data_IF_840193824282
#
_entry.id   IF_840193824282
#
_cell.length_a   1.000
_cell.length_b   1.000
_cell.length_c   1.000
_cell.angle_alpha   90.00
_cell.angle_beta   90.00
_cell.angle_gamma   90.00
#
_symmetry.space_group_name_H-M   'P 1'
#
loop_
_entity.id
_entity.type
_entity.pdbx_description
1 polymer ?
#
# COMPACT_ATOMS: atom_id res chain seq x y z
N UNK A 1 -0.34 13.70 45.32
CA UNK A 1 -1.63 13.93 45.64
C UNK A 1 -2.42 12.65 46.23
N UNK A 2 -2.45 12.05 47.29
CA UNK A 2 -2.94 10.33 47.37
C UNK A 2 -4.16 9.85 47.00
N UNK A 3 -5.12 11.00 47.06
CA UNK A 3 -6.45 10.71 46.25
C UNK A 3 -7.39 12.26 45.98
N UNK A 4 -7.96 11.68 44.88
CA UNK A 4 -8.68 12.98 44.44
C UNK A 4 -9.48 13.30 45.39
N UNK A 5 -10.38 12.01 45.82
CA UNK A 5 -11.57 12.32 47.31
C UNK A 5 -11.43 11.19 47.76
N UNK A 6 -11.56 10.66 49.24
CA UNK A 6 -11.84 10.31 50.01
C UNK A 6 -13.39 9.20 50.04
N UNK A 7 -14.73 10.18 49.00
CA UNK A 7 -15.87 9.69 49.33
C UNK A 7 -16.20 9.42 47.64
N UNK A 8 -17.21 9.44 47.12
CA UNK A 8 -17.54 8.99 45.97
C UNK A 8 -17.77 10.20 45.10
N UNK A 9 -16.95 10.44 44.16
CA UNK A 9 -16.83 11.65 43.37
C UNK A 9 -17.80 11.72 42.32
N UNK A 10 -18.87 12.13 42.50
CA UNK A 10 -19.59 12.18 41.22
C UNK A 10 -19.25 13.68 40.43
N UNK A 11 -18.32 13.06 39.38
CA UNK A 11 -18.35 13.97 37.96
C UNK A 11 -19.00 13.89 37.06
N UNK A 12 -20.67 13.84 36.59
CA UNK A 12 -21.25 13.85 35.99
C UNK A 12 -21.19 14.28 34.43
N UNK A 13 -20.14 15.33 34.06
CA UNK A 13 -19.94 16.05 33.33
C UNK A 13 -18.58 15.83 32.97
N UNK A 14 -17.82 14.61 33.55
CA UNK A 14 -16.20 14.61 32.71
C UNK A 14 -16.60 13.44 31.57
N UNK A 15 -16.50 13.86 30.57
CA UNK A 15 -16.36 13.32 29.39
C UNK A 15 -14.90 12.89 28.58
N UNK A 16 -13.69 13.79 29.15
CA UNK A 16 -12.67 13.41 28.82
C UNK A 16 -11.64 13.62 29.46
N UNK A 17 -10.91 11.73 30.11
CA UNK A 17 -9.74 12.01 30.68
C UNK A 17 -8.40 11.68 30.05
N UNK A 18 -7.55 12.63 30.43
CA UNK A 18 -6.21 11.99 30.26
C UNK A 18 -4.93 11.86 31.55
N UNK A 19 -4.85 10.31 31.58
CA UNK A 19 -4.14 9.72 31.92
C UNK A 19 -2.33 9.86 31.43
N UNK A 20 -1.55 10.54 32.72
CA UNK A 20 -0.26 11.08 32.22
C UNK A 20 0.89 10.54 33.29
N UNK A 21 1.45 9.16 33.11
CA UNK A 21 2.86 9.31 34.21
C UNK A 21 3.64 9.98 34.35
N UNK A 22 3.67 10.69 35.51
CA UNK A 22 4.90 11.86 36.06
C UNK A 22 5.56 10.79 36.94
N UNK A 23 7.39 10.77 36.43
CA UNK A 23 8.11 10.00 37.43
C UNK A 23 8.41 10.63 38.96
N UNK A 24 7.92 9.59 39.77
CA UNK A 24 7.77 10.18 41.00
C UNK A 24 6.74 10.16 42.09
N UNK A 25 5.91 10.23 41.60
CA UNK A 25 4.50 10.73 42.02
C UNK A 25 3.52 9.68 42.51
N UNK A 26 3.60 8.36 41.92
CA UNK A 26 2.78 7.62 41.57
C UNK A 26 3.94 5.91 42.59
N UNK A 27 2.84 5.87 44.09
CA UNK A 27 2.63 5.01 44.51
C UNK A 27 2.63 3.66 44.63
N UNK A 28 0.88 3.74 43.76
CA UNK A 28 0.23 2.05 43.80
C UNK A 28 -0.19 2.01 42.08
N UNK A 29 -0.20 0.61 41.68
CA UNK A 29 -0.48 0.37 40.53
C UNK A 29 -1.42 1.43 39.13
N UNK A 30 -1.16 0.96 37.98
CA UNK A 30 -2.29 1.16 37.36
C UNK A 30 -3.44 0.32 37.48
N UNK A 31 -3.25 -0.86 37.52
CA UNK A 31 -4.09 -1.43 38.15
C UNK A 31 -5.49 -0.93 38.75
N UNK A 32 -4.79 -0.32 40.04
CA UNK A 32 -5.54 0.59 40.88
C UNK A 32 -6.24 1.73 40.82
N UNK A 33 -5.68 2.41 39.34
CA UNK A 33 -5.89 3.98 38.92
C UNK A 33 -7.16 3.40 38.16
N UNK A 34 -6.71 2.56 37.55
CA UNK A 34 -7.91 2.17 36.35
C UNK A 34 -9.21 1.11 36.69
N UNK A 35 -8.92 0.19 38.03
CA UNK A 35 -9.95 -0.36 38.95
C UNK A 35 -10.66 0.90 39.82
N UNK A 36 -9.86 1.83 40.20
CA UNK A 36 -10.35 2.98 40.68
C UNK A 36 -11.53 4.16 39.68
N UNK A 37 -11.18 4.59 38.60
CA UNK A 37 -11.90 4.60 37.52
C UNK A 37 -12.83 3.63 37.30
N UNK A 38 -12.85 2.48 37.52
CA UNK A 38 -14.30 1.84 37.42
C UNK A 38 -15.01 1.03 38.39
N UNK A 39 -14.50 1.56 39.55
CA UNK A 39 -15.05 1.81 40.83
C UNK A 39 -15.76 2.71 41.34
N UNK A 40 -15.31 4.00 40.50
CA UNK A 40 -16.05 5.16 40.05
C UNK A 40 -16.95 4.95 38.96
N UNK A 41 -18.22 3.99 39.04
CA UNK A 41 -19.00 3.70 38.66
C UNK A 41 -19.30 4.76 37.28
N UNK A 42 -19.90 5.47 37.70
CA UNK A 42 -20.53 7.14 37.24
C UNK A 42 -19.44 7.90 36.45
N UNK A 43 -18.04 7.80 36.72
CA UNK A 43 -17.12 8.51 35.27
C UNK A 43 -16.70 7.42 34.25
N UNK A 44 -16.17 5.90 34.35
CA UNK A 44 -16.46 5.12 33.41
C UNK A 44 -17.23 4.76 32.65
N UNK A 45 -18.43 5.13 33.03
CA UNK A 45 -19.77 5.20 32.43
C UNK A 45 -19.90 6.08 31.20
N UNK A 46 -19.46 7.73 31.76
CA UNK A 46 -19.69 8.74 30.99
C UNK A 46 -18.71 9.07 30.12
N UNK A 47 -17.41 8.45 30.03
CA UNK A 47 -16.23 8.60 29.27
C UNK A 47 -16.35 8.30 27.77
N UNK A 48 -16.34 9.49 27.10
CA UNK A 48 -16.01 9.22 25.78
C UNK A 48 -14.61 9.49 25.07
N UNK A 49 -13.80 9.94 25.78
CA UNK A 49 -12.50 9.48 25.47
C UNK A 49 -11.71 9.78 26.41
N UNK A 50 -11.27 8.51 26.52
CA UNK A 50 -10.07 8.20 27.20
C UNK A 50 -7.97 8.15 26.49
N UNK A 51 -7.28 8.79 26.90
CA UNK A 51 -6.16 8.84 26.85
C UNK A 51 -5.10 8.06 28.05
N UNK A 52 -4.66 7.55 27.91
CA UNK A 52 -3.39 6.76 28.83
C UNK A 52 -2.21 7.02 28.27
N UNK A 53 -1.31 6.88 29.18
CA UNK A 53 0.32 7.68 28.85
C UNK A 53 1.12 7.94 30.05
N UNK A 54 2.68 7.02 29.43
CA UNK A 54 3.45 7.26 30.28
C UNK A 54 3.90 6.12 31.00
N UNK A 55 2.78 5.31 30.32
CA UNK A 55 3.00 4.27 31.58
C UNK A 55 4.35 3.20 31.57
N UNK A 56 5.43 3.29 32.22
CA UNK A 56 6.36 2.54 31.95
C UNK A 56 6.33 1.47 32.70
N UNK A 57 5.67 0.73 33.71
CA UNK A 57 5.58 -0.41 34.75
C UNK A 57 4.43 -1.54 34.43
N UNK A 58 3.86 -1.06 33.07
CA UNK A 58 2.44 -1.73 33.40
C UNK A 58 2.63 -2.68 31.72
N UNK A 59 2.69 -3.96 32.00
CA UNK A 59 2.01 -5.06 31.36
C UNK A 59 1.09 -5.11 30.02
N UNK A 60 0.51 -4.84 31.00
CA UNK A 60 -1.23 -5.46 30.97
C UNK A 60 -2.21 -4.36 31.15
N UNK A 61 -3.44 -4.09 30.43
CA UNK A 61 -4.50 -2.94 30.86
C UNK A 61 -5.70 -3.18 31.14
N UNK A 62 -5.95 -4.18 30.19
CA UNK A 62 -7.40 -4.56 30.30
C UNK A 62 -7.59 -6.53 30.15
N UNK A 63 -6.77 -6.84 30.87
CA UNK A 63 -6.47 -8.60 30.95
C UNK A 63 -7.13 -8.81 32.43
N UNK A 64 -7.68 -8.34 32.83
CA UNK A 64 -8.82 -9.11 34.18
C UNK A 64 -9.92 -8.56 34.34
N UNK A 65 -10.94 -9.04 34.90
CA UNK A 65 -12.78 -8.74 35.34
C UNK A 65 -12.58 -7.10 35.63
N UNK A 66 -13.60 -6.32 34.40
CA UNK A 66 -13.78 -5.11 34.13
C UNK A 66 -15.20 -5.48 35.21
N UNK A 67 -15.53 -4.36 35.88
CA UNK A 67 -17.34 -4.32 36.33
C UNK A 67 -17.79 -4.29 34.80
N UNK A 68 -18.92 -4.89 34.82
CA UNK A 68 -19.96 -4.62 34.08
C UNK A 68 -20.31 -3.39 33.61
N UNK A 69 -20.49 -2.92 32.64
CA UNK A 69 -20.79 -0.96 31.98
C UNK A 69 -19.59 -0.17 32.08
N UNK A 70 -18.77 -0.59 32.02
CA UNK A 70 -17.57 0.30 32.19
C UNK A 70 -16.87 0.45 30.95
N UNK A 71 -16.93 1.36 30.33
CA UNK A 71 -16.49 2.27 28.96
C UNK A 71 -17.35 2.18 27.62
N UNK A 72 -18.73 1.63 28.14
CA UNK A 72 -19.77 1.75 27.66
C UNK A 72 -19.88 2.74 26.46
N UNK A 73 -19.65 4.11 26.71
CA UNK A 73 -19.53 5.40 26.07
C UNK A 73 -18.33 5.64 25.34
N UNK A 74 -17.24 5.02 25.40
CA UNK A 74 -15.83 5.41 25.12
C UNK A 74 -16.25 5.34 23.40
N UNK A 75 -15.37 6.43 22.96
CA UNK A 75 -15.68 6.39 21.32
C UNK A 75 -14.36 6.93 20.80
N UNK A 76 -13.23 7.42 21.60
CA UNK A 76 -11.94 7.57 21.51
C UNK A 76 -11.18 6.93 22.27
N UNK A 77 -9.86 6.03 22.13
CA UNK A 77 -9.41 5.70 23.40
C UNK A 77 -7.68 5.95 22.45
N UNK A 78 -6.84 6.09 23.25
CA UNK A 78 -5.15 6.57 22.82
C UNK A 78 -4.58 6.23 23.66
N UNK A 79 -3.50 5.48 23.21
CA UNK A 79 -2.76 4.41 24.13
C UNK A 79 -1.36 5.06 24.05
N UNK A 80 -0.47 5.61 24.77
CA UNK A 80 1.09 6.10 24.20
C UNK A 80 2.38 5.98 25.23
N UNK A 81 3.45 5.98 24.62
CA UNK A 81 4.29 5.63 25.28
C UNK A 81 4.01 5.07 26.58
N UNK A 82 3.92 3.30 26.46
CA UNK A 82 3.51 2.69 27.38
C UNK A 82 4.75 1.63 26.97
N UNK A 83 6.13 1.91 27.82
CA UNK A 83 7.12 1.48 27.28
C UNK A 83 7.16 0.05 27.65
N UNK A 84 6.52 -0.50 28.69
CA UNK A 84 6.82 -2.18 29.23
C UNK A 84 5.43 -3.14 29.07
N UNK A 85 4.58 -2.32 28.13
CA UNK A 85 2.97 -2.84 27.70
C UNK A 85 3.24 -3.82 26.77
N UNK A 86 2.78 -5.37 26.75
CA UNK A 86 2.86 -6.39 26.17
C UNK A 86 1.58 -6.66 25.23
N UNK A 87 0.21 -6.39 26.44
CA UNK A 87 -0.59 -7.18 25.78
C UNK A 87 -1.80 -5.73 26.24
N UNK A 88 -2.71 -5.41 25.35
CA UNK A 88 -3.80 -4.55 25.93
C UNK A 88 -5.20 -4.88 25.93
N UNK A 89 -6.06 -6.02 25.15
CA UNK A 89 -7.32 -6.21 25.59
C UNK A 89 -7.02 -7.79 25.60
N UNK A 90 -8.53 -8.77 26.46
CA UNK A 90 -8.85 -9.09 26.40
C UNK A 90 -10.14 -9.42 25.07
N UNK A 91 -10.26 -10.63 24.82
CA UNK A 91 -11.77 -10.74 23.55
C UNK A 91 -12.92 -10.10 24.53
N UNK A 92 -13.44 -10.59 25.63
CA UNK A 92 -14.19 -10.05 26.34
C UNK A 92 -14.14 -8.35 26.09
N UNK A 93 -12.98 -7.57 26.93
CA UNK A 93 -13.41 -6.21 26.80
C UNK A 93 -12.95 -5.70 25.44
N UNK A 94 -12.66 -6.18 24.47
CA UNK A 94 -12.47 -5.90 23.26
C UNK A 94 -14.44 -5.91 22.44
N UNK A 95 -15.36 -7.13 22.98
CA UNK A 95 -16.25 -6.85 22.49
C UNK A 95 -17.22 -5.83 23.08
N UNK A 96 -16.87 -5.44 24.49
CA UNK A 96 -17.22 -4.48 25.27
C UNK A 96 -17.42 -2.91 24.55
N UNK A 97 -16.26 -2.51 24.18
CA UNK A 97 -16.47 -1.41 23.55
C UNK A 97 -17.00 -0.96 21.85
N UNK A 98 -18.14 -1.28 22.77
CA UNK A 98 -19.30 -1.17 21.72
C UNK A 98 -19.46 0.15 20.90
N UNK A 99 -19.38 1.40 21.76
CA UNK A 99 -19.37 3.01 20.93
C UNK A 99 -17.85 3.44 20.49
N UNK A 100 -16.99 2.54 20.30
CA UNK A 100 -15.40 2.48 20.62
C UNK A 100 -15.38 2.85 18.96
N UNK A 101 -14.88 4.01 18.47
CA UNK A 101 -15.30 4.77 16.76
C UNK A 101 -13.55 4.92 16.78
N UNK A 102 -12.68 5.36 17.73
CA UNK A 102 -11.25 5.59 17.28
C UNK A 102 -10.20 4.66 18.36
N UNK A 103 -9.25 3.87 17.38
CA UNK A 103 -8.17 3.57 18.69
C UNK A 103 -6.98 3.88 18.19
N UNK A 104 -6.59 4.43 18.86
CA UNK A 104 -4.65 4.95 18.51
C UNK A 104 -3.94 4.32 19.50
N UNK A 105 -2.96 3.45 19.09
CA UNK A 105 -1.63 2.74 20.09
C UNK A 105 -0.21 3.70 19.42
N UNK A 106 0.26 4.19 20.04
CA UNK A 106 1.82 5.20 19.67
C UNK A 106 2.85 4.88 20.49
N UNK A 107 4.04 4.58 20.24
CA UNK A 107 5.35 4.58 20.95
C UNK A 107 5.27 3.27 22.04
N UNK A 108 4.53 2.31 21.96
CA UNK A 108 4.30 1.07 23.16
C UNK A 108 5.60 0.26 22.51
N UNK A 109 6.78 -0.24 22.34
CA UNK A 109 7.60 -0.73 22.09
C UNK A 109 8.07 -1.90 22.85
N UNK A 110 7.30 -2.49 23.41
CA UNK A 110 7.26 -3.78 24.05
C UNK A 110 6.03 -4.55 23.82
N UNK A 111 4.98 -3.69 22.88
CA UNK A 111 3.61 -4.23 22.20
C UNK A 111 3.62 -5.82 21.82
N UNK A 112 3.27 -6.83 21.85
CA UNK A 112 3.25 -8.17 21.34
C UNK A 112 1.68 -8.29 20.82
N UNK A 113 0.69 -8.11 21.18
CA UNK A 113 -0.57 -8.40 21.33
C UNK A 113 -1.21 -7.47 21.25
N UNK A 114 -2.39 -6.99 20.55
CA UNK A 114 -3.46 -5.64 20.74
C UNK A 114 -4.61 -6.42 21.76
N UNK A 115 -4.97 -7.91 20.74
CA UNK A 115 -6.03 -8.30 21.91
C UNK A 115 -5.18 -10.48 22.15
N UNK A 116 -5.40 -10.27 22.90
CA UNK A 116 -4.50 -11.49 23.60
C UNK A 116 -5.60 -12.85 23.04
N UNK A 117 -5.10 -13.76 22.84
CA UNK A 117 -5.72 -14.93 22.36
C UNK A 117 -6.37 -15.58 24.07
N UNK A 118 -7.65 -15.49 24.40
CA UNK A 118 -8.36 -16.72 25.62
C UNK A 118 -7.94 -18.06 24.90
N UNK A 119 -7.46 -19.15 25.60
CA UNK A 119 -7.10 -20.44 25.72
C UNK A 119 -8.81 -20.47 26.05
N UNK A 120 -9.11 -21.59 24.87
CA UNK A 120 -10.53 -22.14 25.08
C UNK A 120 -11.54 -22.77 25.93
N UNK A 121 -12.02 -21.50 26.22
CA UNK A 121 -13.47 -21.92 27.65
C UNK A 121 -14.29 -22.69 27.09
N UNK A 122 -14.56 -24.00 27.08
CA UNK A 122 -15.74 -25.12 26.87
C UNK A 122 -17.28 -24.24 26.10
N UNK A 123 -16.65 -25.08 24.76
CA UNK A 123 -17.63 -25.65 24.14
C UNK A 123 -18.83 -25.16 24.13
N UNK A 124 -19.01 -24.00 22.86
CA UNK A 124 -20.49 -24.28 22.07
C UNK A 124 -21.00 -23.07 21.66
N UNK A 125 -20.03 -21.94 22.12
CA UNK A 125 -21.27 -20.48 21.72
C UNK A 125 -20.12 -19.04 21.23
N UNK A 126 -19.66 -19.00 21.40
CA UNK A 126 -18.59 -17.67 21.44
C UNK A 126 -17.52 -17.60 20.08
N UNK A 127 -17.44 -18.40 19.24
CA UNK A 127 -16.54 -18.33 18.40
C UNK A 127 -17.14 -17.21 16.80
N UNK A 128 -18.10 -16.45 17.34
CA UNK A 128 -18.62 -15.45 16.16
C UNK A 128 -18.87 -14.29 16.72
N UNK A 129 -18.30 -13.90 18.20
CA UNK A 129 -18.95 -12.65 18.70
C UNK A 129 -17.77 -11.25 17.94
N UNK A 130 -18.54 -10.13 17.64
CA UNK A 130 -17.48 -9.22 16.84
C UNK A 130 -16.72 -8.27 18.22
N UNK A 131 -15.73 -8.00 18.05
CA UNK A 131 -14.86 -7.44 18.49
C UNK A 131 -14.53 -5.97 18.16
N UNK A 132 -14.52 -5.25 18.93
CA UNK A 132 -14.66 -3.51 18.16
C UNK A 132 -15.62 -3.58 17.08
N UNK A 133 -17.11 -3.13 17.44
CA UNK A 133 -18.12 -3.47 16.36
C UNK A 133 -18.73 -2.27 16.47
N UNK A 134 -17.70 -1.11 16.56
CA UNK A 134 -18.26 0.86 15.96
C UNK A 134 -16.94 1.22 15.56
N UNK A 135 -15.74 0.05 15.40
CA UNK A 135 -14.34 0.98 15.34
C UNK A 135 -14.05 1.44 13.94
N UNK A 136 -13.82 2.88 13.91
CA UNK A 136 -13.78 3.41 12.66
C UNK A 136 -12.40 4.04 11.89
N UNK A 137 -11.37 3.74 12.96
CA UNK A 137 -10.27 4.19 12.02
C UNK A 137 -9.46 3.16 13.70
N UNK A 138 -8.06 2.74 13.28
CA UNK A 138 -7.47 2.09 13.78
C UNK A 138 -6.06 2.69 13.61
N UNK A 139 -4.71 3.20 14.70
CA UNK A 139 -3.66 4.01 14.15
C UNK A 139 -2.85 3.19 15.23
N UNK A 140 -1.81 2.25 14.86
CA UNK A 140 -0.94 1.81 15.37
C UNK A 140 0.56 2.04 14.68
N UNK A 141 1.15 3.06 16.00
CA UNK A 141 3.00 3.68 15.45
C UNK A 141 3.62 3.79 16.50
N UNK A 142 4.41 3.40 15.84
CA UNK A 142 5.64 3.19 16.65
C UNK A 142 5.74 1.61 17.44
N UNK A 143 5.03 0.38 17.09
CA UNK A 143 5.26 -0.58 17.92
C UNK A 143 5.76 -1.92 18.03
N UNK A 144 7.16 -1.90 18.60
CA UNK A 144 8.50 -2.79 18.02
C UNK A 144 8.44 -3.98 18.36
N UNK A 145 7.62 -4.47 19.18
CA UNK A 145 7.47 -5.93 19.22
C UNK A 145 6.38 -6.45 18.53
N UNK A 146 5.27 -6.10 17.59
CA UNK A 146 4.08 -6.18 17.11
C UNK A 146 4.48 -6.77 16.16
N UNK A 147 4.27 -8.41 15.93
CA UNK A 147 3.66 -9.31 14.73
C UNK A 147 3.11 -9.31 13.16
N UNK A 148 1.76 -9.47 14.72
CA UNK A 148 0.38 -9.87 13.59
C UNK A 148 -0.60 -8.88 14.70
N UNK A 149 -1.21 -8.50 13.80
CA UNK A 149 -3.02 -7.53 14.20
C UNK A 149 -4.21 -8.77 14.77
N UNK A 150 -4.42 -8.60 13.60
CA UNK A 150 -5.58 -10.19 13.85
C UNK A 150 -5.63 -10.93 13.44
N UNK A 151 -6.80 -11.82 14.37
CA UNK A 151 -7.14 -13.31 13.61
C UNK A 151 -8.12 -13.07 12.74
N UNK A 152 -8.48 -13.98 11.23
CA UNK A 152 -9.24 -13.87 10.81
C UNK A 152 -10.68 -13.70 11.28
N UNK A 153 -10.77 -14.32 12.22
CA UNK A 153 -12.08 -13.45 12.75
C UNK A 153 -12.79 -12.51 13.40
N UNK A 154 -11.69 -11.70 13.86
CA UNK A 154 -11.53 -10.51 14.08
C UNK A 154 -11.87 -9.70 13.09
N UNK A 155 -11.30 -9.76 11.78
CA UNK A 155 -10.66 -8.80 10.47
C UNK A 155 -11.80 -8.98 9.96
N UNK A 156 -13.09 -9.90 10.21
CA UNK A 156 -14.36 -10.28 9.66
C UNK A 156 -15.25 -9.55 10.65
N UNK A 157 -15.28 -9.32 11.76
CA UNK A 157 -16.07 -8.27 12.95
C UNK A 157 -15.62 -7.22 12.97
N UNK A 158 -14.83 -6.50 11.95
CA UNK A 158 -14.69 -5.41 11.69
C UNK A 158 -14.92 -4.67 11.11
N UNK A 159 -16.74 -4.29 10.99
CA UNK A 159 -17.93 -4.26 10.09
C UNK A 159 -18.24 -3.08 9.46
N UNK A 160 -17.47 -2.05 10.31
CA UNK A 160 -17.39 -0.22 10.01
C UNK A 160 -16.04 0.51 10.02
N UNK A 161 -14.53 -0.67 9.85
CA UNK A 161 -13.32 0.15 10.05
C UNK A 161 -13.18 0.75 8.93
N UNK A 162 -13.09 1.86 8.88
CA UNK A 162 -12.77 2.76 7.58
C UNK A 162 -11.27 2.90 7.25
N UNK A 163 -10.67 2.97 8.33
CA UNK A 163 -9.15 3.28 8.20
C UNK A 163 -8.12 2.74 8.89
N UNK A 164 -7.03 2.14 8.49
CA UNK A 164 -6.38 1.45 9.11
C UNK A 164 -4.75 2.14 8.83
N UNK A 165 -4.08 2.30 9.72
CA UNK A 165 -2.90 2.81 9.74
C UNK A 165 -2.05 2.01 10.70
N UNK A 166 -0.65 1.52 9.90
CA UNK A 166 0.15 0.63 11.00
C UNK A 166 1.64 1.61 10.19
N UNK A 167 2.46 1.91 10.95
CA UNK A 167 3.74 2.48 10.99
C UNK A 167 4.63 2.29 12.09
N UNK A 168 5.70 2.44 11.53
CA UNK A 168 7.20 1.97 12.39
C UNK A 168 7.32 0.76 13.19
N UNK A 169 6.46 -0.47 12.50
CA UNK A 169 6.47 -1.31 13.06
C UNK A 169 7.60 -2.84 12.56
N UNK A 170 8.82 -2.81 13.15
CA UNK A 170 9.06 -3.11 12.64
C UNK A 170 9.53 -4.69 12.44
N UNK A 171 8.59 -5.08 13.60
CA UNK A 171 8.74 -7.21 13.78
C UNK A 171 7.27 -7.33 12.83
N UNK A 172 6.61 -6.36 12.47
CA UNK A 172 5.16 -6.90 11.79
C UNK A 172 5.91 -7.67 10.65
N UNK A 173 4.99 -8.82 10.95
CA UNK A 173 5.33 -10.06 9.66
C UNK A 173 4.18 -10.22 8.42
N UNK A 174 2.89 -10.30 9.16
CA UNK A 174 1.79 -9.73 8.76
C UNK A 174 1.02 -9.31 9.39
N UNK A 175 -0.29 -8.96 8.67
CA UNK A 175 -1.61 -7.99 9.26
C UNK A 175 -2.53 -8.68 9.74
N UNK A 176 -3.06 -10.04 9.09
CA UNK A 176 -4.22 -11.07 9.65
C UNK A 176 -3.08 -12.17 9.70
N UNK A 177 -3.41 -12.88 10.97
CA UNK A 177 -2.90 -14.22 10.51
C UNK A 177 -3.13 -15.14 9.80
N UNK A 178 -2.78 -16.39 9.20
CA UNK A 178 -3.08 -17.53 8.78
C UNK A 178 -3.21 -18.59 9.97
N UNK A 179 -4.79 -18.65 9.51
CA UNK A 179 -5.67 -20.11 10.78
C UNK A 179 -5.50 -21.01 9.78
N UNK A 180 -4.32 -22.05 10.10
CA UNK A 180 -4.71 -23.25 10.02
C UNK A 180 -5.57 -23.99 9.38
N UNK A 181 -6.17 -24.94 8.79
CA UNK A 181 -7.47 -24.94 8.32
C UNK A 181 -8.45 -25.84 8.83
N UNK A 182 -9.69 -25.38 9.28
CA UNK A 182 -10.50 -25.61 10.47
C UNK A 182 -11.15 -26.60 9.22
N UNK A 183 -11.63 -27.83 9.65
CA UNK A 183 -12.29 -28.40 8.44
C UNK A 183 -13.51 -27.87 7.59
N UNK A 184 -12.71 -28.50 6.25
CA UNK A 184 -14.16 -28.40 5.06
C UNK A 184 -15.11 -28.39 5.64
N UNK A 185 -15.53 -26.83 5.13
CA UNK A 185 -16.98 -26.91 4.99
C UNK A 185 -18.17 -25.63 4.73
N UNK A 186 -17.27 -24.56 5.52
CA UNK A 186 -18.02 -23.51 5.81
C UNK A 186 -17.31 -22.23 5.66
N UNK A 187 -16.02 -22.01 5.60
CA UNK A 187 -15.51 -20.56 5.48
C UNK A 187 -15.40 -20.15 4.57
N UNK A 188 -14.44 -21.15 3.20
CA UNK A 188 -14.75 -20.49 2.03
C UNK A 188 -15.44 -18.93 1.54
N UNK A 189 -15.66 -17.89 1.98
CA UNK A 189 -15.83 -16.65 0.83
C UNK A 189 -16.52 -15.77 2.43
N UNK A 190 -16.03 -15.36 3.75
CA UNK A 190 -16.36 -14.67 4.78
C UNK A 190 -15.01 -13.06 4.15
N UNK A 191 -15.72 -12.48 3.65
CA UNK A 191 -15.54 -10.70 3.86
C UNK A 191 -14.39 -10.24 4.78
N UNK A 192 -13.07 -10.15 4.79
CA UNK A 192 -12.21 -9.55 5.78
C UNK A 192 -12.27 -8.05 5.37
N UNK A 193 -12.25 -6.95 6.46
CA UNK A 193 -12.10 -5.78 6.41
C UNK A 193 -13.68 -5.21 5.23
N UNK A 194 -14.95 -5.50 5.57
CA UNK A 194 -16.07 -5.05 4.43
C UNK A 194 -16.09 -3.92 4.27
N UNK A 195 -15.78 -2.76 5.04
CA UNK A 195 -15.78 -1.19 4.57
C UNK A 195 -14.79 -0.53 5.00
N UNK A 196 -13.50 -1.30 4.66
CA UNK A 196 -12.43 -0.86 4.40
C UNK A 196 -12.11 0.18 3.14
N UNK A 197 -11.42 1.47 3.64
CA UNK A 197 -11.58 2.46 2.73
C UNK A 197 -10.52 2.84 2.59
N UNK A 198 -9.29 3.41 3.33
CA UNK A 198 -7.83 3.39 3.60
C UNK A 198 -7.08 2.20 4.27
N UNK A 199 -5.93 2.11 3.78
CA UNK A 199 -4.73 1.26 4.68
C UNK A 199 -3.84 1.68 4.43
N UNK A 200 -2.94 2.76 5.25
CA UNK A 200 -1.77 2.57 4.97
C UNK A 200 -0.78 1.75 5.76
N UNK A 201 0.44 1.59 5.17
CA UNK A 201 1.60 0.66 6.16
C UNK A 201 2.91 1.63 6.00
N UNK A 202 3.59 2.20 6.53
CA UNK A 202 4.66 2.78 6.61
C UNK A 202 6.23 1.96 7.51
N UNK A 203 7.07 1.87 7.03
CA UNK A 203 7.96 1.55 7.60
C UNK A 203 7.85 0.25 8.79
N UNK A 204 7.58 -1.01 8.23
CA UNK A 204 7.23 -2.07 8.60
C UNK A 204 8.43 -3.37 7.77
N UNK A 205 8.97 -3.58 8.94
CA UNK A 205 10.75 -4.14 9.04
C UNK A 205 10.61 -5.39 8.55
N UNK A 206 9.71 -5.98 8.80
CA UNK A 206 10.05 -7.62 8.59
C UNK A 206 8.29 -7.87 7.38
N UNK A 207 7.72 -7.07 7.05
CA UNK A 207 6.82 -7.24 6.48
C UNK A 207 6.68 -7.91 5.05
N UNK A 208 6.14 -9.34 4.83
CA UNK A 208 7.13 -9.80 3.45
C UNK A 208 5.79 -9.79 2.52
N UNK A 209 3.97 -10.41 3.25
CA UNK A 209 3.09 -10.25 2.10
C UNK A 209 2.29 -9.12 2.71
N UNK A 210 1.06 -8.95 2.10
CA UNK A 210 -0.09 -8.46 3.09
C UNK A 210 -1.44 -8.92 2.80
N UNK A 211 -1.95 -9.59 1.96
CA UNK A 211 -3.26 -9.89 1.39
C UNK A 211 -3.34 -11.98 0.54
N UNK A 212 -4.18 -12.42 1.33
CA UNK A 212 -4.38 -13.34 0.83
C UNK A 212 -5.15 -12.84 -0.85
N UNK A 213 -5.24 -13.84 -1.72
CA UNK A 213 -6.37 -13.64 -2.92
C UNK A 213 -7.94 -13.10 -2.44
N UNK A 214 -8.38 -14.09 -1.38
CA UNK A 214 -9.55 -14.04 -0.28
C UNK A 214 -9.94 -12.93 -0.05
N UNK A 215 -8.86 -12.20 0.95
CA UNK A 215 -8.89 -11.06 1.44
C UNK A 215 -9.06 -10.17 0.30
N UNK A 216 -7.99 -10.05 -0.83
CA UNK A 216 -8.05 -8.87 -1.75
C UNK A 216 -9.67 -9.15 -2.75
N UNK A 217 -10.16 -9.93 -2.56
CA UNK A 217 -11.56 -9.68 -3.55
C UNK A 217 -12.58 -9.05 -2.00
N UNK A 218 -12.39 -9.49 -1.01
CA UNK A 218 -13.50 -8.75 0.27
C UNK A 218 -12.98 -7.17 0.06
N UNK A 219 -11.83 -6.79 -0.13
CA UNK A 219 -11.85 -5.32 0.44
C UNK A 219 -12.39 -4.31 -0.97
N UNK A 220 -13.69 -4.53 -0.75
CA UNK A 220 -14.81 -4.50 -1.72
C UNK A 220 -15.39 -2.31 -1.67
N UNK A 221 -14.42 -1.91 -0.61
CA UNK A 221 -14.73 -0.47 -0.43
C UNK A 221 -13.13 0.05 -0.24
N UNK A 222 -12.03 -0.81 -0.63
CA UNK A 222 -10.79 -0.08 -0.67
C UNK A 222 -10.67 1.01 -2.15
N UNK A 223 -10.40 2.19 -1.23
CA UNK A 223 -10.13 3.35 -2.44
C UNK A 223 -8.68 3.38 -2.39
N UNK A 224 -8.05 3.52 -1.51
CA UNK A 224 -6.60 3.92 -1.39
C UNK A 224 -5.55 2.96 -0.27
N UNK A 225 -4.66 2.33 -0.87
CA UNK A 225 -3.52 1.68 -0.57
C UNK A 225 -1.92 2.11 -0.31
N UNK A 226 -1.67 1.98 0.58
CA UNK A 226 -0.13 2.75 0.87
C UNK A 226 0.63 2.31 1.10
N UNK A 227 2.08 1.25 0.62
CA UNK A 227 2.82 0.55 1.32
C UNK A 227 4.33 1.26 1.13
N UNK A 228 4.23 1.48 2.23
CA UNK A 228 5.97 2.86 2.16
C UNK A 228 7.20 2.41 3.48
N UNK A 229 8.29 2.05 2.47
CA UNK A 229 9.19 1.58 3.55
C UNK A 229 9.15 0.30 4.39
N UNK A 230 8.80 -0.49 3.43
CA UNK A 230 8.56 -2.10 3.96
C UNK A 230 9.78 -2.82 2.97
N UNK A 231 10.89 -3.09 3.63
CA UNK A 231 11.91 -3.73 2.50
C UNK A 231 11.88 -5.22 2.35
N UNK A 232 11.25 -5.76 3.39
CA UNK A 232 11.04 -7.06 3.02
C UNK A 232 10.00 -7.43 2.45
N UNK A 233 9.08 -6.56 1.73
CA UNK A 233 7.57 -7.13 1.00
C UNK A 233 8.63 -7.84 -0.50
N UNK A 234 7.67 -8.38 -0.39
CA UNK A 234 8.05 -9.91 -1.59
C UNK A 234 7.09 -9.66 -2.42
N UNK A 235 5.71 -9.94 -1.70
CA UNK A 235 4.70 -9.20 -2.77
C UNK A 235 3.43 -9.04 -2.40
N UNK A 236 2.23 -7.74 -2.77
CA UNK A 236 0.90 -7.29 -2.33
C UNK A 236 -0.05 -8.59 -1.97
N UNK A 237 -0.40 -9.40 -3.06
CA UNK A 237 -0.93 -10.23 -2.92
C UNK A 237 -0.22 -11.84 -2.87
N UNK A 238 -0.25 -12.41 -2.07
CA UNK A 238 0.05 -13.90 -2.39
C UNK A 238 -0.18 -14.79 -3.40
N UNK A 239 0.26 -15.36 -4.18
CA UNK A 239 0.11 -16.59 -5.15
C UNK A 239 -0.60 -17.40 -4.29
N UNK A 240 -1.83 -18.25 -4.20
CA UNK A 240 -2.27 -18.98 -3.82
C UNK A 240 -1.99 -20.61 -5.10
N UNK A 241 -1.55 -21.48 -4.45
CA UNK A 241 -1.32 -22.72 -5.32
C UNK A 241 -2.81 -23.03 -5.19
N UNK A 242 -3.18 -23.36 -7.09
CA UNK A 242 -4.08 -23.57 -7.57
C UNK A 242 -5.21 -24.24 -6.99
N UNK A 243 -6.28 -24.19 -6.15
CA UNK A 243 -7.39 -24.93 -5.71
C UNK A 243 -8.72 -25.56 -7.40
N UNK A 244 -8.13 -26.41 -7.24
CA UNK A 244 -9.19 -26.96 -8.55
C UNK A 244 -9.22 -26.29 -9.52
N UNK A 245 -9.07 -26.37 -11.11
CA UNK A 245 -9.06 -26.14 -12.50
C UNK A 245 -11.19 -25.84 -12.37
N UNK A 246 -11.32 -24.77 -12.91
CA UNK A 246 -12.80 -24.40 -13.31
C UNK A 246 -13.70 -23.55 -12.70
N UNK A 247 -12.80 -22.50 -11.74
CA UNK A 247 -14.01 -21.56 -10.55
C UNK A 247 -13.76 -20.27 -10.72
N UNK A 248 -11.99 -20.41 -11.04
CA UNK A 248 -11.70 -18.78 -9.89
C UNK A 248 -10.66 -17.87 -11.03
N UNK A 249 -10.84 -18.16 -12.95
CA UNK A 249 -9.90 -17.11 -13.46
C UNK A 249 -10.51 -15.82 -13.86
N UNK A 250 -11.33 -15.57 -12.83
CA UNK A 250 -12.18 -13.95 -13.17
C UNK A 250 -12.54 -13.18 -12.04
N UNK A 251 -12.16 -13.11 -10.86
CA UNK A 251 -12.37 -12.89 -9.84
C UNK A 251 -11.61 -11.40 -9.80
N UNK A 252 -12.85 -10.36 -9.19
CA UNK A 252 -11.95 -9.36 -9.48
C UNK A 252 -11.51 -8.82 -8.18
N UNK A 253 -10.36 -8.47 -7.92
CA UNK A 253 -9.17 -7.93 -6.70
C UNK A 253 -9.37 -6.25 -6.52
N UNK A 254 -9.38 -5.88 -5.61
CA UNK A 254 -9.00 -4.51 -5.25
C UNK A 254 -10.61 -3.78 -6.10
N UNK A 255 -11.86 -4.10 -6.31
CA UNK A 255 -12.92 -3.73 -7.23
C UNK A 255 -13.19 -1.99 -6.96
N UNK A 256 -12.65 -0.87 -6.03
CA UNK A 256 -12.71 -0.01 -6.04
C UNK A 256 -11.39 1.04 -5.77
N UNK A 257 -9.99 0.09 -6.14
CA UNK A 257 -8.96 1.10 -5.79
C UNK A 257 -8.99 2.27 -6.85
N UNK A 258 -8.77 3.16 -6.30
CA UNK A 258 -8.27 4.58 -6.63
C UNK A 258 -7.11 5.01 -6.63
N UNK A 259 -6.11 4.85 -6.00
CA UNK A 259 -5.23 4.63 -5.49
C UNK A 259 -3.87 3.97 -4.92
N UNK A 260 -3.25 3.54 -5.66
CA UNK A 260 -1.82 2.65 -5.08
C UNK A 260 -0.52 3.55 -5.23
N UNK A 261 -0.01 3.75 -3.93
CA UNK A 261 1.19 3.81 -3.73
C UNK A 261 2.21 2.77 -3.26
N UNK A 262 3.24 2.54 -3.77
CA UNK A 262 4.61 1.62 -3.45
C UNK A 262 5.55 2.38 -3.38
N UNK A 263 6.55 2.40 -1.90
CA UNK A 263 7.67 3.48 -1.92
C UNK A 263 8.78 2.58 -0.93
N UNK A 264 9.82 2.70 -1.71
CA UNK A 264 10.60 2.03 -0.71
C UNK A 264 10.64 0.42 -0.23
N UNK A 265 10.40 -0.56 -0.86
CA UNK A 265 10.01 -1.85 -0.82
C UNK A 265 10.92 -2.55 -1.42
N UNK A 266 12.26 -2.96 -1.01
CA UNK A 266 13.33 -3.80 -1.27
C UNK A 266 13.30 -4.56 -1.97
N UNK A 267 12.07 -5.93 -2.07
CA UNK A 267 12.68 -7.18 -2.18
C UNK A 267 11.23 -7.23 -2.94
N UNK A 268 10.16 -6.13 -3.62
CA UNK A 268 8.87 -6.24 -4.62
C UNK A 268 9.71 -6.64 -5.72
N UNK A 269 9.43 -7.90 -6.22
CA UNK A 269 9.52 -8.52 -7.49
C UNK A 269 8.53 -8.00 -8.49
N UNK A 270 7.47 -8.60 -7.85
CA UNK A 270 5.99 -8.28 -9.35
C UNK A 270 4.66 -7.65 -8.48
N UNK A 271 4.35 -7.00 -9.32
CA UNK A 271 2.87 -6.35 -8.54
C UNK A 271 1.34 -7.12 -8.75
N UNK A 272 1.19 -7.05 -9.92
CA UNK A 272 0.30 -7.87 -10.81
C UNK A 272 0.20 -9.03 -11.16
N UNK A 273 -0.68 -9.65 -10.95
CA UNK A 273 -1.46 -10.41 -12.34
C UNK A 273 -2.02 -10.08 -13.43
N UNK A 274 -2.11 -10.51 -14.68
CA UNK A 274 -3.23 -10.46 -15.83
C UNK A 274 -4.08 -9.72 -15.00
N UNK A 275 -5.05 -11.29 -14.61
CA UNK A 275 -6.18 -11.10 -13.76
C UNK A 275 -6.49 -9.83 -12.86
N UNK A 276 -5.78 -9.36 -11.95
CA UNK A 276 -5.95 -8.37 -10.93
C UNK A 276 -5.81 -7.22 -11.90
N UNK A 277 -4.68 -6.89 -12.45
CA UNK A 277 -4.98 -6.01 -13.50
C UNK A 277 -5.98 -5.77 -14.56
N UNK A 278 -6.86 -6.17 -14.75
CA UNK A 278 -7.81 -6.17 -15.06
C UNK A 278 -9.29 -5.93 -14.07
N UNK A 279 -8.74 -6.55 -13.09
CA UNK A 279 -10.05 -6.25 -11.88
C UNK A 279 -9.70 -4.33 -11.26
N UNK A 280 -8.70 -4.02 -11.44
CA UNK A 280 -8.46 -2.55 -11.14
C UNK A 280 -9.41 -1.61 -11.94
N UNK A 281 -10.14 -1.97 -12.25
CA UNK A 281 -11.49 -0.80 -12.75
C UNK A 281 -11.64 0.57 -12.55
N UNK A 282 -11.66 0.74 -11.24
CA UNK A 282 -11.29 2.34 -10.75
C UNK A 282 -9.60 2.62 -10.54
N UNK A 283 -8.72 1.95 -10.67
CA UNK A 283 -7.65 2.67 -10.52
C UNK A 283 -7.35 3.67 -11.37
N UNK A 284 -6.97 4.94 -10.64
CA UNK A 284 -6.51 6.19 -11.55
C UNK A 284 -5.09 6.86 -11.26
N UNK A 285 -4.94 6.40 -10.17
CA UNK A 285 -3.40 7.05 -9.51
C UNK A 285 -2.57 5.38 -9.27
N UNK A 286 -1.75 5.35 -9.83
CA UNK A 286 -0.15 4.36 -9.72
C UNK A 286 0.84 5.37 -9.66
N UNK A 287 1.71 4.49 -8.20
CA UNK A 287 2.86 5.13 -7.99
C UNK A 287 3.81 4.34 -7.28
N UNK A 288 5.11 4.05 -8.13
CA UNK A 288 6.09 3.08 -7.49
C UNK A 288 7.11 3.48 -7.29
N UNK A 289 8.08 3.95 -6.43
CA UNK A 289 8.88 4.50 -6.10
C UNK A 289 10.14 3.36 -5.60
N UNK A 290 11.63 3.93 -5.49
CA UNK A 290 12.39 2.94 -4.84
C UNK A 290 12.22 1.60 -4.81
N UNK A 291 11.50 0.67 -5.71
CA UNK A 291 11.73 -0.85 -5.37
C UNK A 291 12.84 -1.26 -6.42
N UNK A 292 14.40 -1.25 -5.99
CA UNK A 292 14.83 -1.80 -6.58
C UNK A 292 15.38 -3.12 -7.44
N UNK A 293 14.77 -3.60 -7.02
CA UNK A 293 13.99 -5.45 -7.17
C UNK A 293 12.83 -5.71 -8.06
N UNK A 294 12.62 -4.86 -8.72
CA UNK A 294 11.01 -4.78 -9.54
C UNK A 294 11.62 -4.82 -10.86
N UNK A 295 11.20 -6.04 -11.41
CA UNK A 295 11.26 -6.79 -12.81
C UNK A 295 10.05 -6.44 -13.42
N UNK A 296 8.75 -6.46 -13.48
CA UNK A 296 7.57 -6.44 -13.62
C UNK A 296 6.36 -5.54 -12.72
N UNK A 297 5.59 -5.16 -13.54
CA UNK A 297 4.74 -4.10 -12.82
C UNK A 297 3.51 -5.19 -13.00
N UNK A 298 3.10 -5.89 -14.57
CA UNK A 298 2.41 -6.84 -14.56
C UNK A 298 2.96 -8.35 -14.83
N UNK A 299 2.76 -9.09 -14.40
CA UNK A 299 3.52 -10.41 -14.83
C UNK A 299 2.97 -10.93 -16.20
N UNK A 300 3.77 -11.43 -16.70
CA UNK A 300 3.12 -12.56 -18.15
C UNK A 300 2.55 -13.71 -17.16
N UNK A 301 1.19 -13.89 -17.99
CA UNK A 301 0.89 -15.85 -17.86
C UNK A 301 1.49 -16.65 -18.95
N UNK A 302 1.91 -17.45 -18.32
CA UNK A 302 2.48 -18.54 -19.65
C UNK A 302 1.45 -19.02 -20.51
N UNK A 303 0.31 -19.33 -19.52
CA UNK A 303 -0.80 -20.64 -20.62
C UNK A 303 -1.82 -19.54 -20.99
N UNK A 304 -2.01 -18.22 -21.80
CA UNK A 304 -2.82 -18.06 -22.26
C UNK A 304 -2.97 -18.53 -23.67
N UNK A 305 -3.80 -19.49 -24.52
CA UNK A 305 -3.96 -20.17 -26.04
C UNK A 305 -4.11 -18.97 -26.59
N UNK A 306 -3.12 -19.49 -27.25
CA UNK A 306 -2.78 -18.12 -28.69
C UNK A 306 -3.78 -17.12 -29.31
N UNK A 307 -5.43 -17.03 -29.04
CA UNK A 307 -6.22 -16.94 -29.44
C UNK A 307 -6.81 -15.81 -28.51
N UNK A 308 -6.72 -15.52 -27.11
CA UNK A 308 -7.47 -14.85 -25.85
C UNK A 308 -6.18 -13.87 -25.77
N UNK A 309 -4.89 -13.52 -26.40
CA UNK A 309 -3.98 -12.42 -25.76
C UNK A 309 -4.84 -10.98 -26.34
N UNK A 310 -5.32 -10.86 -28.02
CA UNK A 310 -5.43 -9.57 -28.58
C UNK A 310 -6.88 -8.68 -28.22
N UNK A 311 -6.92 -8.55 -27.10
CA UNK A 311 -8.16 -7.78 -26.52
C UNK A 311 -8.17 -7.41 -25.57
N UNK A 312 -7.41 -7.59 -23.99
CA UNK A 312 -7.46 -7.28 -22.56
C UNK A 312 -7.15 -6.06 -22.27
N UNK A 313 -8.24 -5.11 -21.83
CA UNK A 313 -8.17 -3.94 -21.30
C UNK A 313 -7.73 -3.99 -20.12
N UNK A 314 -6.35 -3.48 -19.42
CA UNK A 314 -5.81 -3.23 -18.56
C UNK A 314 -5.78 -2.14 -17.78
N UNK A 315 -5.99 -1.71 -16.51
CA UNK A 315 -6.25 -0.59 -16.16
C UNK A 315 -6.56 0.83 -16.85
N UNK A 316 -8.57 0.28 -16.96
CA UNK A 316 -8.58 0.83 -18.15
C UNK A 316 -9.32 2.39 -17.56
N UNK A 317 -9.26 3.06 -16.32
CA UNK A 317 -9.58 4.17 -15.77
C UNK A 317 -7.81 5.37 -15.24
N UNK A 318 -6.87 4.07 -15.49
CA UNK A 318 -5.55 5.14 -14.91
C UNK A 318 -5.49 5.91 -15.54
N UNK A 319 -5.51 7.47 -14.95
CA UNK A 319 -4.41 9.12 -15.15
C UNK A 319 -3.80 9.18 -15.02
N UNK A 320 -2.92 8.39 -13.78
CA UNK A 320 -1.69 8.97 -13.72
C UNK A 320 -0.77 7.99 -13.28
N UNK A 321 0.58 7.65 -14.16
CA UNK A 321 1.35 6.34 -13.91
C UNK A 321 2.62 7.31 -13.39
N UNK A 322 3.62 6.87 -12.15
CA UNK A 322 4.60 7.47 -11.73
C UNK A 322 5.56 6.34 -11.03
N UNK A 323 6.58 5.95 -12.15
CA UNK A 323 7.66 5.10 -11.81
C UNK A 323 8.66 5.74 -11.75
N UNK A 324 8.99 5.57 -10.24
CA UNK A 324 10.87 6.08 -10.01
C UNK A 324 11.90 5.04 -9.32
N UNK A 325 12.77 5.11 -9.88
CA UNK A 325 14.31 4.33 -9.31
C UNK A 325 13.67 2.78 -8.88
N UNK A 326 13.32 2.25 -10.11
CA UNK A 326 12.82 0.86 -10.17
C UNK A 326 14.38 0.26 -10.88
N UNK A 327 15.31 -0.44 -9.91
CA UNK A 327 16.47 -1.13 -10.51
C UNK A 327 16.94 -1.66 -11.79
N UNK A 328 15.89 -3.13 -11.71
CA UNK A 328 15.48 -3.97 -12.78
C UNK A 328 14.40 -3.86 -13.25
N UNK A 329 13.75 -2.93 -13.55
CA UNK A 329 12.36 -2.80 -14.36
C UNK A 329 13.23 -3.02 -15.48
N UNK A 330 12.67 -3.65 -16.47
CA UNK A 330 13.18 -4.05 -18.48
C UNK A 330 12.18 -3.50 -19.09
N UNK A 331 10.95 -3.30 -18.68
CA UNK A 331 9.63 -3.00 -19.65
C UNK A 331 8.62 -2.56 -19.06
N UNK A 332 7.65 -1.68 -19.55
CA UNK A 332 6.50 -1.27 -18.39
C UNK A 332 5.57 -2.43 -18.91
N UNK A 333 5.18 -1.89 -20.73
CA UNK A 333 3.78 -2.55 -21.48
C UNK A 333 3.83 -3.49 -22.11
N UNK A 334 2.64 -4.05 -22.31
CA UNK A 334 2.78 -4.65 -23.71
C UNK A 334 2.19 -3.71 -24.79
N UNK A 335 2.07 -3.77 -25.84
CA UNK A 335 1.15 -3.15 -27.07
C UNK A 335 -0.52 -3.39 -26.46
N UNK A 336 -1.12 -4.06 -26.51
CA UNK A 336 -2.40 -4.22 -25.37
C UNK A 336 -2.28 -3.48 -24.68
N UNK A 337 -1.77 -3.42 -23.31
CA UNK A 337 -1.54 -2.89 -22.29
C UNK A 337 -1.58 -1.64 -22.59
N UNK A 338 -0.71 -0.72 -23.59
CA UNK A 338 -0.53 0.92 -23.93
C UNK A 338 -2.31 1.22 -24.60
N UNK A 339 -2.53 0.47 -25.25
CA UNK A 339 -3.99 0.55 -26.12
C UNK A 339 -5.05 0.57 -25.02
N UNK A 340 -5.27 0.05 -24.36
CA UNK A 340 -5.95 -0.40 -23.06
C UNK A 340 -5.99 1.35 -22.25
N UNK A 341 -4.85 1.94 -21.65
CA UNK A 341 -4.31 3.10 -21.17
C UNK A 341 -5.43 4.25 -21.64
N UNK A 342 -6.41 4.20 -21.72
CA UNK A 342 -7.16 5.32 -23.12
C UNK A 342 -7.29 6.47 -22.22
N UNK A 343 -7.57 6.77 -20.60
CA UNK A 343 -7.59 7.57 -19.89
C UNK A 343 -6.07 8.26 -19.17
N UNK A 344 -4.90 7.70 -19.89
CA UNK A 344 -4.00 8.14 -19.29
C UNK A 344 -3.42 9.04 -19.57
N UNK A 345 -3.10 10.13 -18.95
CA UNK A 345 -2.98 11.72 -18.93
C UNK A 345 -1.40 11.95 -18.38
N UNK A 346 -1.21 11.38 -17.56
CA UNK A 346 0.46 11.69 -17.41
C UNK A 346 1.16 10.44 -16.87
N UNK A 347 2.39 10.48 -17.63
CA UNK A 347 3.52 9.22 -17.77
C UNK A 347 4.63 10.18 -17.13
N UNK A 348 5.12 9.40 -15.93
CA UNK A 348 6.44 9.90 -15.32
C UNK A 348 7.14 8.40 -15.28
N UNK A 349 8.56 8.32 -15.97
CA UNK A 349 9.38 7.08 -15.63
C UNK A 349 10.64 7.68 -15.30
N UNK A 350 11.59 7.69 -14.40
CA UNK A 350 12.86 8.13 -13.92
C UNK A 350 13.44 7.42 -13.20
N UNK A 351 14.56 7.28 -13.35
CA UNK A 351 15.46 6.60 -12.54
C UNK A 351 15.21 5.23 -12.64
N UNK A 352 15.17 4.63 -13.86
CA UNK A 352 15.42 3.14 -14.01
C UNK A 352 16.32 2.34 -15.02
N UNK A 353 17.74 2.61 -14.54
CA UNK A 353 18.72 2.34 -15.30
C UNK A 353 18.86 0.77 -16.12
N UNK A 354 17.71 0.28 -16.24
CA UNK A 354 17.59 -1.23 -16.30
C UNK A 354 16.59 -1.52 -17.75
N UNK A 355 15.94 -0.68 -17.71
CA UNK A 355 14.91 -0.05 -18.38
C UNK A 355 15.24 0.01 -20.20
N UNK A 356 14.69 -0.78 -21.13
CA UNK A 356 15.09 -0.62 -22.54
C UNK A 356 14.07 -0.35 -23.68
N UNK A 357 12.97 -0.51 -23.09
CA UNK A 357 11.43 0.05 -24.06
C UNK A 357 10.80 0.26 -22.67
N UNK A 358 9.65 1.31 -23.29
CA UNK A 358 8.71 1.28 -22.55
C UNK A 358 7.82 0.62 -23.27
N UNK A 359 7.69 0.39 -24.33
CA UNK A 359 6.11 -0.85 -24.54
C UNK A 359 7.28 -1.59 -25.54
N UNK A 360 6.98 -3.06 -25.09
CA UNK A 360 7.81 -4.10 -26.14
C UNK A 360 6.96 -3.93 -27.08
N UNK A 361 7.77 -4.83 -28.15
CA UNK A 361 7.68 -5.26 -29.57
C UNK A 361 6.70 -6.55 -29.03
N UNK A 362 5.83 -6.95 -29.59
CA UNK A 362 5.46 -8.06 -29.82
C UNK A 362 4.95 -8.54 -31.43
N UNK A 363 5.08 -9.78 -31.26
CA UNK A 363 5.54 -10.48 -33.13
C UNK A 363 4.63 -10.37 -33.58
N UNK A 364 3.80 -9.66 -34.47
CA UNK A 364 2.23 -9.45 -35.13
C UNK A 364 2.19 -10.81 -36.04
N UNK A 365 0.93 -11.56 -36.07
CA UNK A 365 1.10 -12.81 -36.82
C UNK A 365 0.64 -12.10 -38.45
N UNK A 366 1.72 -13.20 -39.44
CA UNK A 366 1.73 -12.46 -40.66
C UNK A 366 0.04 -12.88 -41.36
N UNK A 367 0.14 -11.23 -41.18
CA UNK A 367 -1.40 -10.80 -42.12
C UNK A 367 -2.17 -9.92 -41.02
N UNK A 368 -1.74 -9.13 -39.91
CA UNK A 368 -2.13 -7.91 -39.72
C UNK A 368 -1.61 -6.70 -40.26
N UNK A 369 -3.09 -5.84 -40.34
CA UNK A 369 -3.09 -4.40 -41.35
C UNK A 369 -2.29 -3.82 -40.73
N UNK A 370 -1.54 -3.10 -42.02
CA UNK A 370 -0.83 -2.14 -41.77
C UNK A 370 -1.54 -0.88 -41.23
N UNK A 371 -2.02 -0.77 -40.16
CA UNK A 371 -2.95 0.49 -39.56
C UNK A 371 -1.86 1.66 -38.57
N UNK A 372 -1.66 2.36 -38.64
CA UNK A 372 -1.48 3.70 -37.55
C UNK A 372 -1.67 3.00 -36.61
N UNK A 373 -1.01 2.64 -35.64
CA UNK A 373 -0.96 2.38 -33.86
C UNK A 373 -1.60 3.81 -32.96
N UNK A 374 -2.61 3.78 -32.69
CA UNK A 374 -2.76 4.72 -31.47
C UNK A 374 -2.82 4.39 -30.29
N UNK A 375 -1.39 4.73 -29.52
CA UNK A 375 -1.44 4.93 -27.92
C UNK A 375 -2.03 5.67 -27.18
N UNK A 376 -1.96 5.48 -25.60
CA UNK A 376 -1.97 6.34 -24.74
C UNK A 376 -3.05 7.89 -25.37
N UNK A 377 -4.32 7.58 -25.96
CA UNK A 377 -4.85 8.83 -26.98
C UNK A 377 -5.25 9.88 -25.57
N UNK A 378 -5.51 9.55 -24.45
CA UNK A 378 -5.41 11.06 -23.97
C UNK A 378 -4.00 11.48 -22.93
N UNK A 379 -2.74 10.99 -23.25
CA UNK A 379 -1.32 11.06 -22.43
C UNK A 379 -0.91 12.71 -23.27
N UNK A 380 -1.15 13.79 -22.07
CA UNK A 380 -0.95 15.00 -22.03
C UNK A 380 1.06 15.77 -21.63
N UNK A 381 0.94 14.63 -20.62
CA UNK A 381 2.56 15.01 -20.29
C UNK A 381 3.40 13.87 -20.59
N UNK A 382 4.56 13.70 -20.82
CA UNK A 382 5.35 12.24 -20.82
C UNK A 382 6.30 13.35 -20.10
N UNK A 383 7.34 12.51 -18.76
CA UNK A 383 8.96 13.10 -18.86
C UNK A 383 9.57 11.45 -17.98
N UNK A 384 10.20 11.46 -19.02
CA UNK A 384 11.44 10.27 -19.09
C UNK A 384 12.80 11.45 -18.48
N UNK A 385 13.00 10.34 -17.47
CA UNK A 385 14.31 10.90 -16.75
C UNK A 385 15.54 9.44 -16.36
N UNK A 386 17.07 10.07 -16.58
CA UNK A 386 18.19 9.45 -15.95
C UNK A 386 17.21 7.92 -16.49
N UNK A 387 17.41 7.73 -17.58
CA UNK A 387 16.86 6.04 -18.08
C UNK A 387 18.23 5.71 -19.23
N UNK A 388 18.87 4.91 -18.67
CA UNK A 388 20.20 5.06 -19.02
C UNK A 388 20.45 3.98 -20.30
N UNK A 389 19.74 2.81 -20.50
CA UNK A 389 19.52 1.69 -20.99
C UNK A 389 18.72 2.10 -22.75
N UNK A 390 17.90 2.81 -22.28
CA UNK A 390 16.44 3.05 -22.82
C UNK A 390 16.90 3.55 -24.18
N UNK A 391 16.29 2.83 -25.59
CA UNK A 391 16.93 2.64 -26.51
C UNK A 391 15.30 3.34 -27.90
N UNK A 392 14.49 3.03 -27.02
CA UNK A 392 13.30 3.65 -27.71
C UNK A 392 12.10 4.13 -26.32
N UNK A 393 11.32 4.57 -26.75
CA UNK A 393 9.43 4.42 -26.11
C UNK A 393 9.22 3.56 -26.43
N UNK A 394 8.70 3.13 -27.79
CA UNK A 394 8.23 1.80 -28.80
C UNK A 394 8.47 1.67 -29.92
N UNK A 395 9.45 0.55 -29.95
CA UNK A 395 10.49 -0.11 -30.96
C UNK A 395 9.44 -0.68 -32.19
N UNK A 396 8.41 0.43 -32.75
CA UNK A 396 7.43 -0.12 -33.87
C UNK A 396 7.80 0.93 -35.20
N UNK A 397 7.62 0.22 -36.41
CA UNK A 397 7.98 0.47 -37.71
C UNK A 397 6.66 1.24 -38.33
N UNK A 398 5.67 0.63 -38.08
CA UNK A 398 4.48 1.25 -38.33
C UNK A 398 4.28 2.86 -37.52
N UNK A 399 3.08 4.08 -38.68
CA UNK A 399 2.84 5.09 -37.92
C UNK A 399 2.29 4.73 -36.32
N UNK A 400 2.90 5.63 -35.74
CA UNK A 400 2.67 6.22 -33.88
C UNK A 400 2.09 6.92 -34.13
N UNK A 401 0.86 7.14 -33.51
CA UNK A 401 0.30 8.46 -33.03
C UNK A 401 -0.20 8.95 -31.32
N UNK A 402 0.51 9.68 -31.13
CA UNK A 402 -0.12 10.36 -29.67
C UNK A 402 -0.89 11.90 -29.77
N UNK A 403 -1.87 11.44 -30.02
CA UNK A 403 -3.05 12.48 -30.70
C UNK A 403 -3.31 13.44 -29.12
N UNK A 404 -2.94 13.25 -28.17
CA UNK A 404 -3.00 14.14 -27.24
C UNK A 404 -2.08 15.15 -26.50
N UNK A 405 -0.97 14.49 -27.23
CA UNK A 405 0.43 14.63 -26.67
C UNK A 405 0.63 16.06 -26.75
N UNK A 406 0.75 17.01 -25.44
CA UNK A 406 1.58 18.25 -24.91
C UNK A 406 2.74 18.79 -25.14
N UNK A 407 3.30 17.98 -23.84
CA UNK A 407 4.28 18.07 -23.61
C UNK A 407 5.63 16.74 -23.21
N UNK A 408 6.91 17.07 -23.46
CA UNK A 408 7.51 15.71 -23.38
C UNK A 408 8.59 16.42 -23.01
N UNK A 409 9.09 16.25 -21.57
CA UNK A 409 10.13 15.77 -21.06
C UNK A 409 11.55 15.00 -21.31
N UNK A 410 12.97 15.59 -21.39
CA UNK A 410 14.02 14.09 -21.96
C UNK A 410 15.24 14.72 -21.06
N UNK A 411 15.36 13.99 -19.96
CA UNK A 411 17.08 13.94 -19.31
C UNK A 411 17.54 12.83 -19.26
N UNK A 412 18.73 12.86 -19.25
CA UNK A 412 19.89 11.76 -19.08
C UNK A 412 19.48 10.73 -19.43
N UNK A 413 19.16 10.39 -21.05
CA UNK A 413 18.70 9.51 -22.08
C UNK A 413 19.58 8.86 -22.65
N UNK A 414 21.07 8.61 -22.52
CA UNK A 414 22.31 8.78 -23.22
C UNK A 414 21.91 7.65 -24.88
N UNK A 415 21.01 6.61 -24.37
CA UNK A 415 21.22 5.74 -26.02
C UNK A 415 19.81 5.60 -26.40
N UNK A 416 18.90 6.57 -25.99
CA UNK A 416 17.50 7.21 -26.67
C UNK A 416 18.11 7.47 -27.98
N UNK A 417 17.81 6.83 -29.00
CA UNK A 417 18.19 7.55 -30.75
C UNK A 417 16.79 7.89 -31.26
N UNK A 418 15.98 7.24 -30.62
CA UNK A 418 14.44 7.66 -30.89
C UNK A 418 13.38 7.42 -30.69
N UNK A 419 12.06 8.07 -30.61
CA UNK A 419 11.04 8.01 -29.96
C UNK A 419 10.12 6.55 -30.12
N UNK A 420 10.24 6.25 -31.59
CA UNK A 420 9.42 4.90 -32.22
C UNK A 420 10.24 4.84 -33.50
N UNK A 421 10.15 3.72 -34.25
CA UNK A 421 11.30 3.83 -35.47
C UNK A 421 10.72 3.88 -36.77
N UNK A 422 9.22 4.22 -36.74
CA UNK A 422 8.14 4.50 -38.25
C UNK A 422 7.80 5.85 -37.98
N UNK A 423 6.68 6.14 -38.34
CA UNK A 423 6.71 7.53 -38.68
C UNK A 423 5.53 8.37 -37.19
N UNK A 424 6.04 9.20 -36.30
CA UNK A 424 5.02 9.70 -35.18
C UNK A 424 4.35 10.84 -35.74
N UNK A 425 2.95 11.01 -35.26
CA UNK A 425 2.07 11.81 -35.51
C UNK A 425 1.81 12.37 -33.80
N UNK A 426 2.12 13.50 -33.42
CA UNK A 426 2.26 14.45 -32.31
C UNK A 426 1.57 16.11 -32.68
N UNK A 427 0.05 15.84 -33.23
CA UNK A 427 -0.87 17.00 -33.50
C UNK A 427 -0.92 18.22 -32.59
N UNK A 428 -0.68 17.92 -30.98
CA UNK A 428 -0.51 18.55 -30.02
C UNK A 428 0.99 19.05 -29.50
N UNK A 429 2.12 18.60 -29.65
CA UNK A 429 3.00 18.76 -29.31
C UNK A 429 3.07 20.10 -28.97
N UNK A 430 3.41 20.87 -28.10
CA UNK A 430 4.14 22.36 -28.10
C UNK A 430 5.49 22.47 -27.43
N UNK A 431 5.73 21.39 -26.50
CA UNK A 431 7.08 21.36 -25.75
C UNK A 431 7.73 20.55 -25.56
N UNK A 432 9.01 20.35 -26.05
CA UNK A 432 10.21 19.55 -25.32
C UNK A 432 10.80 20.02 -25.20
N UNK A 433 11.28 19.77 -23.76
CA UNK A 433 11.96 20.26 -22.51
C UNK A 433 13.07 19.21 -22.17
N UNK A 434 14.64 19.60 -22.74
CA UNK A 434 15.29 18.89 -22.21
C UNK A 434 15.91 20.08 -21.08
N UNK A 435 16.04 19.29 -19.87
CA UNK A 435 16.28 19.65 -18.64
C UNK A 435 17.10 21.03 -18.69
N UNK A 436 18.17 20.46 -19.47
CA UNK A 436 19.02 21.64 -19.69
C UNK A 436 19.35 22.31 -20.67
N UNK A 437 18.31 22.44 -21.96
CA UNK A 437 18.37 23.77 -22.98
C UNK A 437 16.75 23.45 -23.18
N UNK A 438 15.47 24.82 -23.04
CA UNK A 438 14.36 24.77 -23.44
C UNK A 438 14.37 25.04 -24.37
N UNK A 439 15.28 25.42 -25.52
CA UNK A 439 15.00 25.50 -27.70
C UNK A 439 15.10 24.86 -27.95
N UNK A 440 14.56 23.48 -28.23
CA UNK A 440 14.56 22.33 -28.86
C UNK A 440 13.47 21.94 -29.29
N UNK A 441 12.45 22.69 -30.63
CA UNK A 441 11.86 21.48 -30.45
C UNK A 441 11.43 21.27 -32.79
N UNK A 442 12.72 20.37 -33.22
CA UNK A 442 12.84 20.19 -34.72
C UNK A 442 12.01 19.55 -35.68
N UNK A 443 10.98 20.25 -35.86
CA UNK A 443 9.64 19.40 -36.77
C UNK A 443 8.86 18.67 -36.19
N UNK A 444 9.31 17.48 -35.89
CA UNK A 444 9.09 16.31 -35.18
C UNK A 444 9.92 15.35 -33.74
N UNK A 445 8.75 14.75 -32.79
CA UNK A 445 9.55 14.49 -31.46
C UNK A 445 10.95 13.78 -31.86
N UNK A 446 10.85 12.58 -32.73
CA UNK A 446 11.98 12.15 -33.73
C UNK A 446 13.38 12.62 -33.66
N UNK A 447 13.26 13.46 -34.40
CA UNK A 447 14.16 14.23 -34.76
C UNK A 447 14.92 15.17 -33.50
N UNK A 448 13.45 15.44 -33.20
CA UNK A 448 14.20 16.17 -31.74
C UNK A 448 15.22 15.37 -30.67
N UNK A 449 14.64 14.19 -30.51
CA UNK A 449 15.37 13.48 -29.67
C UNK A 449 16.50 12.78 -30.49
N UNK A 450 16.83 12.55 -31.86
CA UNK A 450 18.50 12.30 -32.50
C UNK A 450 19.38 13.38 -32.20
N UNK A 451 18.98 14.78 -32.44
CA UNK A 451 19.12 15.67 -31.74
C UNK A 451 20.16 15.79 -30.80
N UNK A 452 18.78 15.46 -29.44
CA UNK A 452 19.53 15.82 -28.06
C UNK A 452 20.42 14.19 -28.12
N UNK A 453 20.46 13.04 -28.62
CA UNK A 453 21.13 11.84 -28.67
C UNK A 453 22.77 12.57 -28.84
N UNK A 454 22.80 13.18 -29.71
CA UNK A 454 23.86 13.69 -31.00
C UNK A 454 24.84 14.88 -30.01
N UNK A 455 23.80 15.72 -29.33
CA UNK A 455 24.27 16.97 -28.57
C UNK A 455 24.62 16.92 -27.16
N UNK A 456 23.45 16.19 -26.42
CA UNK A 456 23.99 16.02 -25.24
C UNK A 456 23.78 14.81 -24.32
N UNK A 457 23.75 13.49 -25.46
CA UNK A 457 24.36 12.23 -24.84
C UNK A 457 25.83 12.05 -24.94
N UNK A 458 26.55 12.71 -24.93
CA UNK A 458 28.25 12.52 -24.79
C UNK A 458 28.16 13.20 -23.48
N UNK A 459 27.37 14.54 -23.06
CA UNK A 459 27.59 15.15 -22.18
C UNK A 459 26.73 14.14 -20.46
N UNK A 460 25.60 13.35 -21.36
CA UNK A 460 25.13 12.74 -20.06
C UNK A 460 25.78 11.69 -20.04
N UNK A 461 26.36 10.71 -21.14
CA UNK A 461 27.19 9.93 -20.72
C UNK A 461 28.69 10.31 -19.89
N UNK A 462 29.42 11.24 -19.63
CA UNK A 462 30.23 11.85 -19.08
C UNK A 462 29.77 12.33 -18.02
N UNK A 463 28.74 12.74 -17.46
CA UNK A 463 28.30 12.98 -16.36
C UNK A 463 27.76 11.40 -15.12
N UNK A 464 27.55 10.40 -16.02
CA UNK A 464 27.10 9.27 -15.33
C UNK A 464 28.72 8.56 -15.02
N UNK A 465 30.02 8.92 -15.82
CA UNK A 465 31.01 7.81 -15.34
C UNK A 465 31.61 9.03 -14.06
N UNK A 466 31.57 9.82 -14.20
CA UNK A 466 31.92 10.79 -12.86
C UNK A 466 31.10 10.74 -11.66
N UNK A 467 29.87 10.56 -11.76
CA UNK A 467 29.03 10.22 -10.51
C UNK A 467 28.98 8.32 -10.13
N UNK A 468 29.67 7.92 -11.17
CA UNK A 468 30.08 6.11 -10.76
C UNK A 468 31.25 6.06 -10.04
N UNK A 469 32.12 7.23 -10.42
CA UNK A 469 33.41 7.13 -9.79
C UNK A 469 33.34 7.83 -8.12
N UNK A 470 32.69 8.43 -7.97
CA UNK A 470 32.14 9.35 -6.51
C UNK A 470 31.42 7.81 -6.07
N UNK A 471 30.74 7.03 -6.57
CA UNK A 471 29.56 6.44 -5.38
C UNK A 471 31.06 5.13 -5.38
N UNK A 472 31.80 4.99 -6.20
CA UNK A 472 32.87 3.45 -5.79
C UNK A 472 34.18 4.06 -4.60
N UNK A 473 33.92 5.27 -4.88
CA UNK A 473 34.98 6.25 -3.62
C UNK A 473 34.29 6.03 -2.20
N UNK A 474 33.35 6.21 -2.04
CA UNK A 474 32.08 6.17 -1.18
C UNK A 474 32.04 4.53 -0.48
N UNK A 475 32.06 3.87 -1.03
CA UNK A 475 31.96 2.43 -0.53
C UNK A 475 33.35 2.04 0.20
N UNK A 476 34.31 2.59 -0.03
CA UNK A 476 35.93 2.20 0.48
C UNK A 476 36.14 2.61 1.65
N UNK A 477 35.54 3.68 2.53
CA UNK A 477 35.49 4.22 3.91
C UNK A 477 34.91 4.09 4.79
#
# INVERSE_FOLDING_TARGET
MKTFSLGPLSTPKLENVSIRFIPGVWKDDLNTTIKHICETEFVSASLKKLEISGMSNVSEIWCSQVPTGSFSKLEELIIAHCGKLRKLFSPSMARRLVHLRKLTIRSCPMLEEVVVKEEEAEEGSRMNEIMFPQLEELIIDNCGKLRNLFSPSMARGLVHLRKLRISKCPMLEEVVVKEEEAEEGSRMNEIMFPQLEELIIDNCGKLRNLFSPSMARGLVHLRKLRISKCPMLEEVVVKEEEAEEGSRMNEIMFPQLEELIIDNCGKLRNLFSPSMARGLVHLRKLRISKCPMLEEVVVKEEEAEEGSRMNEIMFPQLEELIINNCGKLRNLFSPSMARGLVHLRKLIIADCPMLEEVVVKEEEAEGGSRMNEIMFPQLKTLILGALLKLRSFFPVKHALELPSLHEVTLYICPEMKNFSLGPLSTPKLENVYPLDNPAVCKDDLNNTIRHLHETEGPRWRAQLESTSKEAEATDHI
#
